data_IF_000990642720
#
_entry.id   IF_000990642720
#
_cell.length_a   1.000
_cell.length_b   1.000
_cell.length_c   1.000
_cell.angle_alpha   90.00
_cell.angle_beta   90.00
_cell.angle_gamma   90.00
#
_symmetry.space_group_name_H-M   'P 1'
#
loop_
_entity.id
_entity.type
_entity.pdbx_description
1 polymer ?
#
# COMPACT_ATOMS: atom_id res chain seq x y z
N UNK A 1 -25.49 -7.80 -12.56
CA UNK A 1 -24.84 -7.97 -12.62
C UNK A 1 -24.43 -7.30 -12.57
N UNK A 2 -23.79 -6.90 -12.57
CA UNK A 2 -23.92 -6.33 -12.26
C UNK A 2 -22.52 -6.03 -12.35
N UNK A 3 -22.63 -6.69 -12.80
CA UNK A 3 -21.46 -5.67 -12.80
C UNK A 3 -21.32 -4.88 -12.39
N UNK A 4 -21.21 -4.95 -12.90
CA UNK A 4 -20.80 -3.51 -13.14
C UNK A 4 -20.29 -3.02 -11.43
N UNK A 5 -20.87 -3.29 -11.07
CA UNK A 5 -20.73 -2.24 -9.57
C UNK A 5 -19.76 -3.04 -9.27
N UNK A 6 -18.50 -4.14 -9.36
CA UNK A 6 -17.78 -4.16 -8.63
C UNK A 6 -17.02 -3.57 -9.81
N UNK A 7 -17.08 -2.70 -10.26
CA UNK A 7 -16.18 -2.01 -10.81
C UNK A 7 -15.37 -1.06 -9.71
N UNK A 8 -15.51 -0.66 -8.65
CA UNK A 8 -14.26 -0.43 -8.04
C UNK A 8 -13.37 -0.83 -6.92
N UNK A 9 -12.30 -1.06 -7.02
CA UNK A 9 -11.43 -1.94 -6.39
C UNK A 9 -11.92 -0.68 -4.74
N UNK A 10 -11.73 -1.76 -3.59
CA UNK A 10 -12.06 -1.27 -2.23
C UNK A 10 -10.63 -1.47 -1.28
N UNK A 11 -10.78 -0.55 -0.26
CA UNK A 11 -9.33 -0.75 0.26
C UNK A 11 -9.25 -2.04 0.93
N UNK A 12 -7.97 -2.47 1.01
CA UNK A 12 -7.90 -4.08 1.10
C UNK A 12 -7.69 -4.90 0.02
N UNK A 13 -8.32 -5.00 -1.08
CA UNK A 13 -8.38 -5.50 -2.40
C UNK A 13 -6.89 -5.58 -3.31
N UNK A 14 -6.72 -6.40 -3.02
CA UNK A 14 -5.17 -7.28 -3.80
C UNK A 14 -5.25 -7.33 -5.38
N UNK A 15 -4.56 -6.61 -5.98
CA UNK A 15 -4.68 -6.95 -7.66
C UNK A 15 -3.05 -6.98 -7.72
N UNK A 16 -3.38 -7.56 -9.32
CA UNK A 16 -2.12 -7.85 -10.21
C UNK A 16 -2.13 -6.21 -10.91
N UNK A 17 -1.08 -5.71 -11.09
CA UNK A 17 -1.06 -4.46 -11.63
C UNK A 17 0.17 -3.97 -12.27
N UNK A 18 0.33 -3.52 -13.83
CA UNK A 18 1.86 -3.03 -13.82
C UNK A 18 2.37 -2.10 -13.64
N UNK A 19 3.50 -2.07 -12.46
CA UNK A 19 4.29 -1.22 -11.98
C UNK A 19 4.83 -0.31 -13.26
N UNK A 20 5.56 -0.61 -14.05
CA UNK A 20 6.76 0.03 -15.14
C UNK A 20 5.51 0.94 -15.70
N UNK A 21 6.55 2.04 -15.60
CA UNK A 21 7.75 2.03 -15.50
C UNK A 21 8.43 2.82 -13.75
N UNK A 22 9.42 1.99 -14.16
CA UNK A 22 9.78 2.08 -12.46
C UNK A 22 11.42 2.80 -12.62
N UNK A 23 11.99 2.93 -11.16
CA UNK A 23 13.07 3.50 -11.15
C UNK A 23 13.86 2.81 -10.05
N UNK A 24 15.43 2.16 -10.43
CA UNK A 24 16.15 1.94 -8.70
C UNK A 24 15.69 0.70 -8.40
N UNK A 25 15.46 0.82 -7.08
CA UNK A 25 15.12 -0.37 -6.61
C UNK A 25 13.16 -0.24 -5.73
N UNK A 26 12.51 0.22 -6.68
CA UNK A 26 11.34 0.45 -7.13
C UNK A 26 10.92 -1.03 -7.08
N UNK A 27 9.69 -1.53 -6.85
CA UNK A 27 9.47 -3.21 -7.33
C UNK A 27 9.07 -2.72 -8.75
N UNK A 28 9.11 -3.41 -9.60
CA UNK A 28 8.85 -3.46 -11.25
C UNK A 28 8.19 -4.41 -11.57
N UNK A 29 7.73 -4.58 -13.29
CA UNK A 29 6.80 -5.18 -13.94
C UNK A 29 5.49 -5.35 -12.70
N UNK A 30 4.70 -6.66 -13.59
CA UNK A 30 3.54 -6.83 -13.14
C UNK A 30 3.49 -7.53 -11.66
N UNK A 31 3.02 -7.06 -10.69
CA UNK A 31 3.26 -6.88 -9.71
C UNK A 31 1.94 -7.12 -8.69
N UNK A 32 1.74 -7.93 -7.74
CA UNK A 32 0.45 -7.74 -6.87
C UNK A 32 0.84 -6.61 -6.00
N UNK A 33 -0.57 -5.77 -6.37
CA UNK A 33 -0.77 -4.39 -5.25
C UNK A 33 -1.89 -4.94 -4.56
N UNK A 34 -1.59 -4.07 -3.04
CA UNK A 34 -3.02 -4.12 -2.27
C UNK A 34 -3.17 -2.39 -2.63
N UNK A 35 -4.98 -2.32 -2.51
CA UNK A 35 -5.25 -1.14 -2.50
C UNK A 35 -5.84 -0.57 -0.92
N UNK A 36 -4.97 0.67 -0.98
CA UNK A 36 -4.94 1.35 0.37
C UNK A 36 -5.78 2.76 0.50
N UNK A 37 -5.71 2.84 -0.39
CA UNK A 37 -6.72 4.35 -0.76
C UNK A 37 -8.11 4.51 -0.24
N UNK A 38 -8.62 5.45 0.25
CA UNK A 38 -10.13 5.39 1.36
C UNK A 38 -10.77 4.97 0.09
N UNK A 39 -12.00 4.75 0.14
CA UNK A 39 -13.19 4.13 -0.52
C UNK A 39 -13.70 5.30 -1.05
N UNK A 40 -14.27 6.53 -1.05
CA UNK A 40 -14.56 7.75 -1.39
C UNK A 40 -13.41 7.63 -2.74
N UNK A 41 -12.26 7.92 -2.52
CA UNK A 41 -11.99 8.02 -3.76
C UNK A 41 -11.74 6.51 -4.98
N UNK A 42 -11.59 5.44 -4.03
CA UNK A 42 -11.25 4.48 -5.07
C UNK A 42 -13.04 4.31 -5.56
N UNK A 43 -14.07 5.03 -5.89
CA UNK A 43 -15.14 5.23 -6.45
C UNK A 43 -15.25 6.49 -7.51
N UNK A 44 -14.07 7.36 -7.38
CA UNK A 44 -14.44 8.91 -7.82
C UNK A 44 -13.25 8.99 -8.38
N UNK A 45 -11.95 8.89 -8.14
CA UNK A 45 -10.41 8.95 -8.66
C UNK A 45 -10.01 8.45 -9.55
N UNK A 46 -9.83 8.69 -10.63
CA UNK A 46 -8.64 8.12 -12.07
C UNK A 46 -7.35 7.35 -11.21
N UNK A 47 -7.23 7.62 -10.23
CA UNK A 47 -5.72 6.76 -9.80
C UNK A 47 -6.18 6.63 -8.39
N UNK A 48 -5.23 5.42 -7.84
CA UNK A 48 -5.46 4.61 -6.57
C UNK A 48 -3.82 4.71 -5.95
N UNK A 49 -3.88 4.75 -5.02
CA UNK A 49 -2.78 4.52 -4.11
C UNK A 49 -2.38 3.07 -3.63
N UNK A 50 -1.36 2.56 -3.78
CA UNK A 50 -1.04 1.13 -3.78
C UNK A 50 -0.08 0.94 -3.03
N UNK A 51 0.22 -0.11 -2.05
CA UNK A 51 1.40 -0.88 -2.27
C UNK A 51 2.07 -2.28 -2.47
N UNK A 52 2.68 -2.36 -2.98
CA UNK A 52 3.53 -3.76 -3.71
C UNK A 52 3.75 -5.06 -2.92
N UNK A 53 3.73 -6.00 -3.31
CA UNK A 53 3.63 -6.91 -2.57
C UNK A 53 4.95 -7.58 -3.53
N UNK A 54 5.90 -8.38 -2.57
CA UNK A 54 6.91 -9.54 -2.78
C UNK A 54 6.87 -10.49 -1.98
N UNK A 55 7.84 -11.90 -2.90
CA UNK A 55 7.63 -12.89 -2.25
C UNK A 55 9.54 -13.20 -1.89
N UNK A 56 10.10 -12.07 -2.59
CA UNK A 56 11.82 -11.80 -1.37
C UNK A 56 11.66 -10.43 -0.93
N UNK A 57 12.37 -10.26 -0.04
CA UNK A 57 12.90 -9.12 0.90
C UNK A 57 13.99 -9.54 1.49
N UNK A 58 15.16 -8.65 1.18
CA UNK A 58 16.47 -8.32 2.19
C UNK A 58 16.39 -7.93 3.21
N UNK A 59 15.35 -7.28 3.84
CA UNK A 59 15.41 -6.71 5.19
C UNK A 59 13.78 -6.90 5.45
N UNK A 60 13.44 -8.29 5.69
CA UNK A 60 11.96 -8.61 6.41
C UNK A 60 11.71 -7.88 7.92
N UNK A 61 12.94 -7.47 8.46
CA UNK A 61 12.87 -6.78 9.58
C UNK A 61 12.47 -5.34 9.70
N UNK A 62 12.36 -4.46 8.94
CA UNK A 62 11.58 -3.42 9.45
C UNK A 62 10.28 -3.01 8.95
N UNK A 63 10.15 -2.12 9.76
CA UNK A 63 8.39 -1.77 10.85
C UNK A 63 7.65 -1.28 9.38
N UNK A 64 8.38 -1.31 8.11
CA UNK A 64 7.32 -1.02 7.44
C UNK A 64 7.08 -1.85 6.07
N UNK A 65 7.78 -3.27 6.48
CA UNK A 65 7.39 -4.33 5.63
C UNK A 65 6.23 -5.39 6.36
N UNK A 66 5.60 -5.79 5.94
CA UNK A 66 3.95 -6.62 6.59
C UNK A 66 3.92 -7.82 6.17
N UNK A 67 4.27 -8.78 6.66
CA UNK A 67 4.44 -9.88 6.75
C UNK A 67 3.11 -10.79 6.45
N UNK A 68 3.04 -11.67 4.99
CA UNK A 68 1.20 -12.28 4.49
C UNK A 68 2.30 -13.71 4.46
N UNK A 69 1.50 -14.51 4.18
CA UNK A 69 1.82 -16.09 3.72
C UNK A 69 2.96 -16.27 2.86
N UNK A 70 2.72 -15.52 1.65
CA UNK A 70 3.56 -16.00 0.62
C UNK A 70 4.53 -14.87 0.46
N UNK A 71 4.77 -13.61 1.35
CA UNK A 71 5.86 -12.79 1.03
C UNK A 71 5.61 -11.73 2.38
N UNK A 72 5.57 -10.29 1.58
CA UNK A 72 5.76 -9.24 2.65
C UNK A 72 5.12 -8.19 1.52
N UNK A 73 4.35 -7.21 2.17
CA UNK A 73 3.59 -5.95 1.69
C UNK A 73 4.78 -4.32 2.25
N UNK A 74 4.83 -3.91 1.02
CA UNK A 74 6.10 -2.91 1.29
C UNK A 74 5.59 -1.66 1.53
N UNK A 75 5.33 -1.11 2.64
CA UNK A 75 4.61 -0.43 3.10
C UNK A 75 5.51 1.15 2.88
N UNK A 76 6.89 0.87 2.55
CA UNK A 76 7.44 2.15 2.47
C UNK A 76 7.90 2.44 0.74
N UNK A 77 6.76 1.76 -0.11
CA UNK A 77 6.98 1.47 -1.86
C UNK A 77 5.47 2.27 -1.85
N UNK A 78 4.54 2.67 -0.87
CA UNK A 78 3.75 3.44 -1.11
C UNK A 78 3.64 4.18 -2.47
N UNK A 79 2.58 3.60 -3.28
CA UNK A 79 2.45 4.56 -4.56
C UNK A 79 1.41 5.19 -5.01
N UNK A 80 1.38 5.74 -6.16
CA UNK A 80 -0.14 6.53 -6.84
C UNK A 80 0.10 5.86 -7.99
N UNK A 81 -1.00 4.96 -8.84
CA UNK A 81 -0.64 4.44 -10.06
C UNK A 81 -2.17 4.70 -10.55
N UNK A 82 -1.93 5.32 -11.72
CA UNK A 82 -3.52 5.23 -12.64
C UNK A 82 -4.32 3.75 -12.46
N UNK A 83 -5.76 3.81 -12.27
CA UNK A 83 -6.32 2.99 -12.09
C UNK A 83 -6.60 1.76 -13.23
N UNK A 84 -5.96 2.45 -14.76
CA UNK A 84 -5.93 1.50 -15.43
C UNK A 84 -4.36 0.59 -15.78
N UNK A 85 -4.20 0.77 -14.70
CA UNK A 85 -2.54 -0.10 -14.48
C UNK A 85 -2.84 -1.86 -13.73
N UNK A 86 -4.58 -1.03 -12.92
CA UNK A 86 -4.53 -2.96 -12.54
C UNK A 86 -5.36 -4.00 -13.86
N UNK A 87 -5.02 -4.87 -13.07
CA UNK A 87 -5.40 -6.17 -14.10
C UNK A 87 -6.43 -6.85 -12.99
N UNK A 88 -6.00 -7.91 -13.18
CA UNK A 88 -7.44 -8.89 -11.91
C UNK A 88 -7.08 -9.01 -10.83
N UNK A 89 -8.22 -9.03 -10.13
CA UNK A 89 -8.13 -9.29 -8.76
C UNK A 89 -7.82 -10.45 -8.15
N UNK A 90 -7.07 -10.29 -7.24
CA UNK A 90 -6.26 -11.60 -6.97
C UNK A 90 -7.11 -12.07 -5.19
N UNK A 91 -7.10 -11.36 -4.70
CA UNK A 91 -7.44 -12.15 -3.56
C UNK A 91 -7.94 -10.27 -2.63
N UNK A 92 -7.91 -10.32 -1.17
CA UNK A 92 -7.89 -9.49 -0.21
C UNK A 92 -7.74 -9.40 1.11
N UNK A 93 -7.21 -8.51 1.59
CA UNK A 93 -6.79 -8.73 3.15
C UNK A 93 -7.55 -8.72 4.05
N UNK A 94 -7.21 -9.80 4.91
CA UNK A 94 -8.20 -9.83 5.72
C UNK A 94 -8.28 -8.48 7.27
N UNK A 95 -8.82 -8.47 8.10
CA UNK A 95 -9.15 -7.25 8.94
C UNK A 95 -7.65 -7.77 9.77
N UNK A 96 -7.36 -8.19 10.56
CA UNK A 96 -5.94 -8.62 10.89
C UNK A 96 -4.89 -7.67 10.35
N UNK A 97 -4.77 -8.69 8.93
CA UNK A 97 -3.47 -8.08 8.12
C UNK A 97 -3.76 -7.05 7.64
N UNK A 98 -4.94 -6.19 7.69
CA UNK A 98 -4.92 -5.00 7.33
C UNK A 98 -4.42 -3.58 8.35
N UNK A 99 -5.55 -4.48 9.72
CA UNK A 99 -4.49 -3.67 10.73
C UNK A 99 -3.30 -3.42 11.08
N UNK A 100 -2.22 -4.25 10.34
CA UNK A 100 -0.98 -4.67 10.65
C UNK A 100 -0.31 -3.46 9.71
N UNK A 101 -1.01 -3.45 8.53
CA UNK A 101 -0.87 -2.74 7.03
C UNK A 101 -1.10 -1.07 7.68
N UNK A 102 -2.09 -0.73 8.47
CA UNK A 102 -2.27 0.61 9.04
C UNK A 102 -1.25 0.76 10.01
N UNK A 103 -0.88 0.28 10.71
CA UNK A 103 0.15 0.40 11.60
C UNK A 103 1.43 0.44 10.61
N UNK A 104 1.99 -0.40 10.13
CA UNK A 104 3.28 -0.06 9.32
C UNK A 104 3.34 1.50 8.03
N UNK A 105 2.03 1.36 7.79
CA UNK A 105 1.45 2.67 6.95
C UNK A 105 1.76 4.15 8.00
N UNK A 106 1.38 4.09 9.08
CA UNK A 106 1.94 5.38 10.37
C UNK A 106 3.43 5.48 10.16
N UNK A 107 4.12 4.03 10.26
CA UNK A 107 5.64 4.25 10.37
C UNK A 107 6.03 5.09 9.46
N UNK A 108 5.50 4.18 8.06
CA UNK A 108 6.24 4.40 6.81
C UNK A 108 5.80 6.42 6.52
N UNK A 109 5.25 6.65 6.76
CA UNK A 109 4.43 8.21 6.76
C UNK A 109 4.65 9.38 7.79
N UNK A 110 5.46 8.86 9.10
CA UNK A 110 6.16 9.42 9.69
C UNK A 110 4.52 10.09 10.81
N UNK A 111 3.40 9.12 10.84
CA UNK A 111 2.52 9.68 11.28
C UNK A 111 2.35 9.39 12.80
N UNK A 112 2.29 10.22 14.17
CA UNK A 112 2.41 9.61 14.86
C UNK A 112 1.46 10.39 15.62
N UNK A 113 1.22 9.79 17.30
CA UNK A 113 -0.10 9.65 17.83
C UNK A 113 0.41 11.31 18.79
N UNK A 114 -0.37 12.13 18.61
CA UNK A 114 0.46 13.54 18.79
C UNK A 114 -0.02 13.83 20.67
N UNK A 115 -0.84 12.87 20.98
CA UNK A 115 -0.48 12.81 22.63
C UNK A 115 1.10 12.89 22.94
N UNK A 116 1.70 12.56 22.28
CA UNK A 116 3.09 11.87 22.50
C UNK A 116 4.12 13.36 22.23
N UNK A 117 3.91 13.97 21.69
CA UNK A 117 3.83 15.34 21.33
C UNK A 117 5.51 15.51 21.27
N UNK A 118 6.32 15.48 20.82
CA UNK A 118 6.96 15.37 21.09
C UNK A 118 8.23 15.33 19.94
N UNK A 119 8.91 14.12 20.11
CA UNK A 119 9.43 14.45 19.02
C UNK A 119 9.13 15.51 17.93
N UNK A 120 8.39 15.36 17.40
CA UNK A 120 8.39 15.74 16.58
C UNK A 120 8.79 16.78 16.52
N UNK A 121 9.04 17.83 16.86
CA UNK A 121 9.44 19.30 16.53
C UNK A 121 10.60 19.12 16.50
N UNK A 122 11.90 17.98 17.53
CA UNK A 122 13.08 17.82 16.94
C UNK A 122 13.29 17.64 15.66
N UNK A 123 12.83 16.99 14.84
CA UNK A 123 13.61 16.62 13.66
C UNK A 123 13.35 17.81 12.80
N UNK A 124 12.53 18.40 13.32
CA UNK A 124 12.00 19.34 12.05
C UNK A 124 13.48 20.51 12.18
N UNK A 125 13.69 20.59 13.82
CA UNK A 125 14.44 21.50 13.66
C UNK A 125 16.24 20.92 12.71
N UNK A 126 16.14 20.17 12.38
CA UNK A 126 17.14 20.29 11.44
C UNK A 126 17.15 20.34 10.16
N UNK A 127 16.61 20.46 9.95
CA UNK A 127 16.91 20.38 8.37
C UNK A 127 16.34 21.24 8.19
#
# INVERSE_FOLDING_TARGET
MSRGEQEHPARGDVFLANLNPTVGSEQRGIRPVVVLQNDLGNRTSPTLIVAPLTSRLKRPDLPTHVPIPDGFILLEQLRTIDRRRLKEKIGRLDAAVLARVDAALRVSLGLHDMGEGDSVEQEVGED
#
